data_IF_548203359691
#
_entry.id   IF_548203359691
#
_cell.length_a   1.000
_cell.length_b   1.000
_cell.length_c   1.000
_cell.angle_alpha   90.00
_cell.angle_beta   90.00
_cell.angle_gamma   90.00
#
_symmetry.space_group_name_H-M   'P 1'
#
loop_
_entity.id
_entity.type
_entity.pdbx_description
1 polymer ?
#
# COMPACT_ATOMS: atom_id res chain seq x y z
N UNK A 1 -0.73 -2.66 -0.76
CA UNK A 1 -0.44 -2.67 -2.56
C UNK A 1 0.39 -3.51 -2.36
N UNK A 2 0.69 -3.94 -4.31
CA UNK A 2 1.83 -4.81 -4.70
C UNK A 2 1.06 -5.56 -5.76
N UNK A 3 2.42 -6.15 -6.49
CA UNK A 3 2.12 -7.25 -7.79
C UNK A 3 1.66 -8.38 -7.10
N UNK A 4 0.24 -9.18 -7.91
CA UNK A 4 -0.06 -10.44 -7.60
C UNK A 4 0.85 -11.46 -6.99
N UNK A 5 0.27 -12.12 -6.21
CA UNK A 5 1.78 -12.74 -5.44
C UNK A 5 2.48 -12.49 -4.79
N UNK A 6 2.54 -11.09 -4.92
CA UNK A 6 4.27 -10.39 -3.81
C UNK A 6 4.03 -10.50 -2.31
N UNK A 7 2.99 -11.37 -2.18
CA UNK A 7 2.96 -12.09 -0.42
C UNK A 7 2.09 -11.33 0.48
N UNK A 8 1.44 -10.17 -0.22
CA UNK A 8 0.54 -9.88 0.82
C UNK A 8 -0.33 -10.17 1.85
N UNK A 9 -1.12 -11.11 1.18
CA UNK A 9 -2.03 -12.02 2.37
C UNK A 9 -1.53 -12.76 3.77
N UNK A 10 -0.03 -13.57 2.87
CA UNK A 10 1.31 -13.61 3.90
C UNK A 10 1.80 -12.83 4.92
N UNK A 11 1.70 -11.89 4.41
CA UNK A 11 2.12 -10.54 5.52
C UNK A 11 1.20 -10.27 6.06
N UNK A 12 0.43 -10.22 5.98
CA UNK A 12 -1.18 -9.63 6.89
C UNK A 12 -1.29 -10.69 7.47
N UNK A 13 -1.43 -12.34 7.22
CA UNK A 13 -1.68 -13.59 8.43
C UNK A 13 -0.37 -13.18 9.18
N UNK A 14 1.02 -13.10 9.01
CA UNK A 14 1.73 -12.43 9.84
C UNK A 14 1.88 -11.78 11.02
N UNK A 15 0.87 -10.71 10.95
CA UNK A 15 0.82 -9.78 11.78
C UNK A 15 -0.59 -10.18 11.98
N UNK A 16 -1.20 -10.65 11.85
CA UNK A 16 -2.67 -11.13 12.59
C UNK A 16 -2.14 -11.97 13.87
N UNK A 17 -1.44 -12.79 13.49
CA UNK A 17 -1.07 -14.16 14.23
C UNK A 17 0.31 -13.68 15.34
N UNK A 18 1.14 -12.89 14.99
CA UNK A 18 2.21 -11.98 15.68
C UNK A 18 2.05 -10.83 16.45
N UNK A 19 1.16 -9.71 15.70
CA UNK A 19 0.85 -8.84 16.47
C UNK A 19 -0.07 -8.30 17.10
N UNK A 20 -1.41 -8.65 16.86
CA UNK A 20 -2.46 -8.60 17.50
C UNK A 20 -2.37 -8.72 18.27
N UNK A 21 -3.25 -8.19 19.47
CA UNK A 21 -3.42 -8.70 20.74
C UNK A 21 -4.36 -10.06 20.99
N UNK A 22 -4.89 -10.66 21.83
CA UNK A 22 -6.13 -11.29 22.19
C UNK A 22 -7.55 -10.59 22.09
N UNK A 23 -7.41 -9.07 22.47
CA UNK A 23 -8.61 -8.63 22.36
C UNK A 23 -9.06 -7.75 20.92
N UNK A 24 -8.04 -8.03 19.95
CA UNK A 24 -8.26 -7.21 19.15
C UNK A 24 -9.04 -8.34 17.97
N UNK A 25 -9.98 -7.80 16.85
CA UNK A 25 -10.37 -8.36 15.72
C UNK A 25 -10.39 -8.00 14.40
N UNK A 26 -10.22 -8.38 13.30
CA UNK A 26 -9.72 -7.90 12.47
C UNK A 26 -10.47 -8.17 10.98
N UNK A 27 -10.46 -7.19 10.27
CA UNK A 27 -11.30 -7.33 9.03
C UNK A 27 -10.68 -7.79 7.71
N UNK A 28 -10.28 -8.80 7.07
CA UNK A 28 -9.35 -8.73 6.16
C UNK A 28 -9.77 -8.72 4.41
N UNK A 29 -10.17 -7.39 4.13
CA UNK A 29 -10.87 -7.27 2.94
C UNK A 29 -9.91 -8.21 1.62
N UNK A 30 -10.05 -8.74 0.55
CA UNK A 30 -9.46 -9.46 -0.48
C UNK A 30 -10.16 -9.21 -1.64
N UNK A 31 -9.64 -9.05 -3.20
CA UNK A 31 -10.18 -8.81 -3.85
C UNK A 31 -10.93 -9.99 -4.65
N UNK A 32 -11.75 -10.58 -5.35
CA UNK A 32 -12.09 -11.51 -6.08
C UNK A 32 -11.15 -12.05 -6.88
N UNK A 33 -10.47 -10.65 -7.63
CA UNK A 33 -9.72 -11.11 -8.59
C UNK A 33 -8.60 -11.59 -8.29
N UNK A 34 -7.96 -11.21 -7.20
CA UNK A 34 -7.11 -12.22 -6.04
C UNK A 34 -7.00 -14.24 -6.50
N UNK A 35 -5.84 -14.43 -7.10
CA UNK A 35 -5.40 -15.97 -6.85
C UNK A 35 -5.53 -16.14 -5.00
N UNK A 36 -6.64 -16.82 -4.78
CA UNK A 36 -6.61 -17.65 -3.41
C UNK A 36 -5.05 -18.45 -3.11
N UNK A 37 -4.97 -17.84 -1.99
CA UNK A 37 -3.33 -18.95 -1.34
C UNK A 37 -4.01 -19.45 -0.23
N UNK A 38 -2.78 -20.76 0.27
CA UNK A 38 -2.79 -21.08 1.72
C UNK A 38 -3.05 -19.73 2.85
N UNK A 39 -2.78 -18.78 2.51
CA UNK A 39 -2.69 -17.57 3.58
C UNK A 39 -4.15 -17.40 3.98
N UNK A 40 -5.18 -17.19 3.17
CA UNK A 40 -6.44 -16.98 3.17
C UNK A 40 -7.06 -17.84 4.08
N UNK A 41 -6.88 -19.43 3.76
CA UNK A 41 -7.62 -20.13 4.44
C UNK A 41 -6.97 -20.49 6.34
N UNK A 42 -5.35 -19.91 6.56
CA UNK A 42 -4.97 -19.31 7.55
C UNK A 42 -5.71 -18.18 8.36
N UNK A 43 -5.96 -17.04 7.70
CA UNK A 43 -6.84 -15.68 7.76
C UNK A 43 -7.88 -16.22 8.51
N UNK A 44 -8.98 -17.36 7.35
CA UNK A 44 -10.20 -17.25 7.81
C UNK A 44 -10.12 -18.59 9.22
N UNK A 45 -8.89 -19.19 9.37
CA UNK A 45 -9.04 -20.32 10.50
C UNK A 45 -8.63 -19.86 11.99
N UNK A 46 -8.18 -17.97 11.59
CA UNK A 46 -8.43 -17.23 12.97
C UNK A 46 -9.12 -17.03 13.72
N UNK A 47 -9.17 -16.72 15.03
CA UNK A 47 -10.03 -16.75 15.86
C UNK A 47 -10.15 -15.21 16.07
N UNK A 48 -9.50 -13.97 15.77
CA UNK A 48 -9.67 -13.22 16.14
C UNK A 48 -9.32 -11.91 14.17
N UNK A 49 -9.66 -12.86 13.53
CA UNK A 49 -9.70 -12.66 12.10
C UNK A 49 -11.05 -12.56 11.54
N UNK A 50 -11.80 -11.76 10.16
CA UNK A 50 -12.79 -12.60 9.17
C UNK A 50 -12.19 -12.18 7.67
N UNK A 51 -12.07 -13.25 7.15
CA UNK A 51 -12.01 -12.82 5.62
C UNK A 51 -13.07 -12.28 5.14
N UNK A 52 -13.18 -11.41 3.88
CA UNK A 52 -14.21 -10.82 3.22
C UNK A 52 -13.61 -10.19 2.21
N UNK A 53 -14.62 -11.61 0.80
CA UNK A 53 -13.92 -10.91 -0.86
C UNK A 53 -14.95 -9.84 -1.09
N UNK A 54 -14.38 -9.13 -1.84
CA UNK A 54 -14.74 -7.91 -2.55
C UNK A 54 -14.71 -8.15 -3.91
N UNK A 55 -16.13 -7.25 -4.99
CA UNK A 55 -15.77 -7.62 -6.52
C UNK A 55 -15.11 -6.30 -6.92
N UNK A 56 -15.48 -5.38 -6.59
CA UNK A 56 -14.69 -4.02 -6.57
C UNK A 56 -15.52 -2.76 -5.70
N UNK A 57 -14.69 -1.82 -6.05
CA UNK A 57 -14.66 -0.84 -4.63
C UNK A 57 -15.86 0.06 -3.88
N UNK A 58 -17.37 -0.41 -4.85
CA UNK A 58 -18.78 0.02 -4.28
C UNK A 58 -18.86 -1.15 -3.38
N UNK A 59 -18.61 -2.71 -4.01
CA UNK A 59 -19.21 -3.52 -2.66
C UNK A 59 -18.02 -3.93 -2.04
N UNK A 60 -16.48 -3.20 -2.46
CA UNK A 60 -15.95 -3.22 -0.74
C UNK A 60 -16.79 -1.99 0.46
N UNK A 61 -16.60 -0.98 -0.22
CA UNK A 61 -17.45 0.18 0.65
C UNK A 61 -18.47 -0.39 1.10
N UNK A 62 -19.61 -1.17 0.22
CA UNK A 62 -20.75 -1.58 1.21
C UNK A 62 -20.43 -2.26 2.75
N UNK A 63 -19.63 -3.12 1.65
CA UNK A 63 -18.98 -4.36 2.88
C UNK A 63 -18.28 -4.11 4.24
N UNK A 64 -17.26 -2.74 3.78
CA UNK A 64 -16.45 -1.77 4.66
C UNK A 64 -17.75 -1.07 5.87
N UNK A 65 -18.96 -0.83 5.30
CA UNK A 65 -19.71 0.62 6.16
C UNK A 65 -20.97 -0.82 7.12
N UNK A 66 -21.35 -1.91 6.55
CA UNK A 66 -21.61 -2.91 7.38
C UNK A 66 -21.24 -3.70 8.32
N UNK A 67 -20.04 -3.06 8.38
CA UNK A 67 -19.06 -3.89 9.18
C UNK A 67 -19.94 -3.46 11.05
N UNK A 68 -19.72 -4.54 11.52
CA UNK A 68 -19.56 -3.72 13.36
C UNK A 68 -18.68 -3.11 13.89
N UNK A 69 -18.76 -1.86 13.79
CA UNK A 69 -17.78 -1.19 14.53
C UNK A 69 -17.11 -1.69 15.70
N UNK A 70 -18.01 -2.18 16.81
CA UNK A 70 -18.23 -2.00 17.89
C UNK A 70 -17.56 -3.47 18.64
N UNK A 71 -17.04 -4.55 17.50
CA UNK A 71 -15.89 -5.51 17.39
C UNK A 71 -14.69 -5.28 16.03
N UNK A 72 -14.84 -5.05 15.25
CA UNK A 72 -13.34 -4.82 14.19
C UNK A 72 -13.06 -3.68 14.94
N UNK A 73 -11.24 -4.03 15.67
CA UNK A 73 -10.66 -3.00 15.89
C UNK A 73 -9.95 -2.11 14.54
N UNK A 74 -9.55 -3.42 13.49
CA UNK A 74 -9.08 -3.50 12.90
C UNK A 74 -8.78 -3.78 11.48
N UNK A 75 -8.87 -3.14 10.27
CA UNK A 75 -9.42 -3.59 8.82
C UNK A 75 -8.45 -3.37 8.08
N UNK A 76 -7.36 -4.78 7.26
CA UNK A 76 -6.67 -4.50 6.07
C UNK A 76 -7.49 -4.52 4.52
N UNK A 77 -7.21 -3.67 4.30
CA UNK A 77 -7.39 -3.96 3.16
C UNK A 77 -6.67 -4.20 1.64
N UNK A 78 -7.04 -4.94 1.40
CA UNK A 78 -5.67 -5.92 0.14
C UNK A 78 -6.42 -5.30 -1.22
N UNK A 79 -5.77 -4.47 -1.47
CA UNK A 79 -5.78 -3.92 -2.54
C UNK A 79 -5.93 -4.85 -4.13
N UNK A 80 -6.41 -4.43 -5.38
CA UNK A 80 -7.02 -5.23 -6.63
C UNK A 80 -5.61 -5.39 -7.35
N UNK A 81 -4.78 -6.29 -7.52
CA UNK A 81 -3.74 -6.19 -8.11
C UNK A 81 -3.51 -6.26 -9.45
N UNK A 82 -4.76 -6.72 -10.08
CA UNK A 82 -5.38 -6.74 -11.34
C UNK A 82 -5.58 -4.90 -11.87
N UNK A 83 -5.59 -3.82 -10.83
CA UNK A 83 -6.21 -2.29 -10.80
C UNK A 83 -4.76 -1.83 -10.77
N UNK A 84 -4.82 -0.26 -11.86
CA UNK A 84 -3.44 0.58 -11.80
C UNK A 84 -3.58 1.15 -10.35
N UNK A 85 -2.39 1.00 -9.79
CA UNK A 85 -2.23 1.31 -7.80
C UNK A 85 -2.85 2.93 -8.19
N UNK A 86 -2.80 3.78 -8.43
CA UNK A 86 -3.57 4.93 -8.48
C UNK A 86 -5.02 5.14 -8.52
N UNK A 87 -5.33 4.44 -9.47
CA UNK A 87 -7.12 4.40 -9.29
C UNK A 87 -7.27 3.64 -7.99
N UNK A 88 -6.99 2.73 -7.68
CA UNK A 88 -7.26 1.42 -6.22
C UNK A 88 -6.94 2.49 -5.30
N UNK A 89 -5.72 4.04 -4.98
CA UNK A 89 -5.39 4.38 -3.73
C UNK A 89 -6.76 5.67 -4.30
N UNK A 90 -7.08 6.38 -5.15
CA UNK A 90 -7.64 6.88 -5.05
C UNK A 90 -9.46 6.65 -5.11
N UNK A 91 -9.73 5.39 -5.19
CA UNK A 91 -11.29 4.18 -5.10
C UNK A 91 -11.14 4.24 -3.33
N UNK A 92 -9.81 3.79 -2.84
CA UNK A 92 -9.60 3.80 -1.40
C UNK A 92 -9.81 4.66 -0.43
N UNK A 93 -9.61 5.97 -0.98
CA UNK A 93 -9.81 7.50 -0.42
C UNK A 93 -11.28 7.78 -0.63
N UNK A 94 -12.30 7.33 -1.66
CA UNK A 94 -13.94 7.97 -1.67
C UNK A 94 -13.85 6.66 -0.32
N UNK A 95 -13.71 5.43 -0.06
CA UNK A 95 -13.81 4.72 0.64
C UNK A 95 -13.73 5.00 2.49
N UNK A 96 -12.66 6.29 2.38
CA UNK A 96 -12.03 6.18 4.17
C UNK A 96 -12.69 7.78 4.16
N UNK A 97 -13.09 8.54 3.12
CA UNK A 97 -14.30 9.92 3.16
C UNK A 97 -15.34 9.16 3.63
N UNK A 98 -15.80 8.33 2.73
CA UNK A 98 -17.71 8.00 3.20
C UNK A 98 -17.81 7.26 4.33
N UNK A 99 -16.70 6.59 4.74
CA UNK A 99 -16.47 5.74 6.27
C UNK A 99 -16.10 6.37 7.31
N UNK A 100 -16.92 5.96 8.44
CA UNK A 100 -15.90 6.09 9.51
C UNK A 100 -14.71 5.33 10.18
N UNK A 101 -13.63 5.10 8.89
CA UNK A 101 -12.65 4.50 9.23
C UNK A 101 -11.59 5.19 9.03
N UNK A 102 -10.55 5.14 9.98
CA UNK A 102 -9.38 6.20 9.58
C UNK A 102 -7.92 4.87 8.61
N UNK A 103 -7.50 5.76 8.10
CA UNK A 103 -6.53 5.36 7.45
C UNK A 103 -5.05 5.55 8.14
N UNK A 104 -5.07 4.15 8.56
CA UNK A 104 -3.42 4.05 9.85
C UNK A 104 -2.59 4.17 8.66
N UNK A 105 -2.17 2.99 8.16
CA UNK A 105 -0.78 3.05 7.31
C UNK A 105 -1.04 2.22 6.01
N UNK A 106 0.06 2.56 5.10
CA UNK A 106 0.27 2.12 3.55
C UNK A 106 0.93 1.34 3.21
N UNK A 107 1.19 0.12 3.73
CA UNK A 107 2.11 -1.07 2.91
C UNK A 107 2.14 -1.60 1.71
N UNK A 108 2.98 -0.95 0.92
CA UNK A 108 3.26 -1.12 -0.66
C UNK A 108 4.55 -2.28 -0.38
N UNK A 109 3.98 -3.54 -1.25
CA UNK A 109 5.15 -4.84 -1.44
C UNK A 109 5.32 -4.87 -3.05
N UNK A 110 7.34 -4.56 -2.68
CA UNK A 110 7.64 -4.60 -4.06
C UNK A 110 8.24 -6.10 -4.10
N UNK A 111 7.87 -6.80 -5.13
CA UNK A 111 7.88 -8.18 -5.98
C UNK A 111 9.85 -7.68 -6.10
N UNK A 112 10.61 -8.07 -5.62
CA UNK A 112 12.39 -7.92 -5.62
C UNK A 112 12.74 -8.76 -6.70
N UNK A 113 12.42 -10.19 -6.99
CA UNK A 113 12.36 -10.77 -8.18
C UNK A 113 12.04 -10.14 -9.47
N UNK A 114 11.01 -9.54 -9.66
CA UNK A 114 10.78 -8.55 -10.96
C UNK A 114 11.52 -7.78 -11.24
N UNK A 115 11.37 -6.82 -10.01
CA UNK A 115 12.31 -5.33 -9.73
C UNK A 115 13.37 -6.09 -10.90
N UNK A 116 14.34 -6.64 -9.74
CA UNK A 116 15.72 -7.09 -10.31
C UNK A 116 15.72 -7.48 -12.35
N UNK A 117 15.04 -8.51 -12.53
CA UNK A 117 15.15 -8.93 -14.11
C UNK A 117 14.78 -7.80 -14.85
N UNK A 118 13.34 -6.63 -14.33
CA UNK A 118 13.92 -5.73 -15.38
C UNK A 118 13.59 -4.32 -14.58
N UNK A 119 14.52 -3.59 -14.08
CA UNK A 119 14.98 -3.31 -13.31
C UNK A 119 14.53 -1.46 -14.26
N UNK A 120 14.68 -1.30 -15.40
CA UNK A 120 14.11 -0.03 -16.16
C UNK A 120 12.06 0.75 -16.56
N UNK A 121 11.93 -0.96 -16.55
CA UNK A 121 10.50 -1.16 -16.75
C UNK A 121 9.94 -1.31 -15.82
N UNK A 122 10.18 -1.83 -14.32
CA UNK A 122 9.93 -2.15 -13.28
C UNK A 122 9.75 -0.93 -12.30
N UNK A 123 10.86 0.05 -12.45
CA UNK A 123 10.90 1.27 -11.31
C UNK A 123 9.82 2.22 -11.70
N UNK A 124 9.03 2.61 -12.94
CA UNK A 124 7.87 3.54 -12.37
C UNK A 124 6.79 2.72 -11.93
N UNK A 125 6.97 1.65 -11.83
CA UNK A 125 5.63 0.73 -11.03
C UNK A 125 6.61 0.81 -9.35
N UNK A 126 7.50 0.90 -9.04
CA UNK A 126 8.15 0.31 -8.05
C UNK A 126 8.04 2.12 -7.21
N UNK A 127 8.33 3.15 -8.02
CA UNK A 127 8.29 4.51 -7.67
C UNK A 127 7.01 4.83 -7.47
N UNK A 128 5.97 4.31 -7.99
CA UNK A 128 4.59 4.64 -7.71
C UNK A 128 4.24 3.82 -6.51
N UNK A 129 4.98 2.97 -6.29
CA UNK A 129 4.62 1.91 -4.80
C UNK A 129 4.97 2.81 -3.63
N UNK A 130 6.38 2.93 -3.77
CA UNK A 130 7.14 3.60 -2.84
C UNK A 130 6.56 5.06 -2.90
N UNK A 131 5.80 5.92 -3.34
CA UNK A 131 5.22 7.37 -3.67
C UNK A 131 3.96 6.89 -2.32
N UNK A 132 3.48 6.18 -2.18
CA UNK A 132 1.81 5.67 -2.03
C UNK A 132 2.33 5.03 -0.21
N UNK A 133 3.71 4.82 -0.04
CA UNK A 133 3.93 3.98 1.32
C UNK A 133 4.24 4.48 2.40
N UNK A 134 3.60 4.35 3.03
CA UNK A 134 4.19 4.42 4.90
C UNK A 134 5.20 3.32 5.22
N UNK A 135 4.92 1.75 4.22
CA UNK A 135 5.97 1.37 4.84
C UNK A 135 5.95 0.13 3.60
N UNK A 136 7.76 0.29 2.77
CA UNK A 136 7.94 -0.48 2.11
C UNK A 136 8.51 -1.46 1.83
N UNK A 137 7.76 -2.98 1.89
CA UNK A 137 8.18 -4.25 2.01
C UNK A 137 9.20 -5.01 1.02
N UNK A 138 9.85 -4.80 0.97
CA UNK A 138 10.65 -5.82 0.30
C UNK A 138 11.00 -7.33 0.26
N UNK A 139 9.85 -7.88 -0.46
CA UNK A 139 9.54 -9.36 -0.65
C UNK A 139 9.67 -9.99 -2.13
N UNK A 140 10.14 -11.28 -1.91
CA UNK A 140 10.54 -12.16 -2.72
C UNK A 140 11.92 -12.26 -3.20
N UNK A 141 13.08 -12.37 -2.23
CA UNK A 141 14.26 -11.83 -2.75
C UNK A 141 15.26 -13.45 -2.52
N UNK A 142 14.56 -14.25 -2.53
CA UNK A 142 15.33 -15.35 -2.72
C UNK A 142 16.42 -15.29 -3.95
N UNK A 143 16.07 -14.69 -5.09
CA UNK A 143 16.64 -15.33 -6.04
C UNK A 143 17.39 -13.79 -6.75
N UNK A 144 17.96 -12.80 -5.63
CA UNK A 144 17.73 -11.16 -5.54
C UNK A 144 19.68 -10.99 -4.78
N UNK A 145 20.01 -10.98 -5.16
CA UNK A 145 21.68 -11.04 -4.60
C UNK A 145 21.48 -9.46 -3.56
N UNK A 146 22.36 -9.44 -2.18
CA UNK A 146 21.92 -8.49 -1.59
C UNK A 146 22.65 -7.21 -2.15
N UNK A 147 23.49 -6.97 -2.90
CA UNK A 147 23.77 -5.89 -3.65
C UNK A 147 22.95 -5.18 -4.28
N UNK A 148 21.50 -6.33 -4.99
CA UNK A 148 20.51 -5.80 -5.58
C UNK A 148 19.72 -4.83 -4.68
N UNK A 149 19.23 -6.16 -3.82
CA UNK A 149 18.84 -5.35 -2.37
C UNK A 149 18.95 -4.02 -1.70
N UNK A 150 20.49 -3.72 -1.40
CA UNK A 150 20.83 -2.38 -1.49
C UNK A 150 20.98 -1.52 -2.30
N UNK A 151 21.10 -1.53 -3.60
CA UNK A 151 20.90 -1.10 -4.50
C UNK A 151 19.23 -0.18 -4.20
N UNK A 152 18.43 -1.21 -4.48
CA UNK A 152 16.67 -0.73 -4.02
C UNK A 152 16.65 -0.16 -3.18
N UNK A 153 16.93 0.16 -2.08
CA UNK A 153 16.95 0.90 -0.69
C UNK A 153 17.87 2.25 -1.16
N UNK A 154 19.18 2.26 -1.25
CA UNK A 154 19.48 3.50 -1.77
C UNK A 154 19.08 4.13 -2.72
N UNK A 155 18.23 3.63 -3.88
CA UNK A 155 17.21 4.35 -4.63
C UNK A 155 16.10 5.24 -3.94
N UNK A 156 15.78 4.74 -2.85
CA UNK A 156 14.82 5.51 -2.42
C UNK A 156 15.69 6.60 -1.47
N UNK A 157 16.35 6.27 -0.41
CA UNK A 157 17.05 7.14 0.56
C UNK A 157 17.93 7.73 -0.50
N UNK A 158 18.42 7.94 -1.18
CA UNK A 158 18.91 9.12 -2.05
C UNK A 158 17.78 10.11 -2.56
N UNK A 159 16.53 9.60 -2.80
CA UNK A 159 15.31 10.80 -2.80
C UNK A 159 14.90 11.07 -1.87
N UNK A 160 15.27 10.61 -0.57
CA UNK A 160 15.01 11.15 0.70
C UNK A 160 13.42 10.99 0.89
N UNK A 161 12.99 9.40 0.36
CA UNK A 161 11.55 9.14 0.96
C UNK A 161 11.68 8.57 2.39
N UNK A 162 10.17 9.01 3.28
CA UNK A 162 10.39 9.48 4.21
C UNK A 162 10.04 7.66 4.37
N UNK A 163 9.29 6.74 3.92
CA UNK A 163 8.59 5.66 4.21
C UNK A 163 9.81 4.13 4.83
N UNK A 164 9.32 3.71 5.83
CA UNK A 164 10.26 2.60 6.35
C UNK A 164 10.29 1.47 5.50
N UNK A 165 11.36 1.22 5.30
CA UNK A 165 11.49 -0.12 4.45
C UNK A 165 12.13 -1.61 5.47
N UNK A 166 11.08 -2.54 5.30
CA UNK A 166 11.18 -3.80 6.07
C UNK A 166 11.51 -4.90 5.11
N UNK A 167 12.16 -5.93 5.37
CA UNK A 167 12.23 -6.67 4.67
C UNK A 167 11.47 -8.37 4.75
N UNK A 168 11.01 -9.16 4.00
CA UNK A 168 10.01 -10.22 3.69
C UNK A 168 11.16 -11.01 3.60
N UNK A 169 10.78 -12.02 4.36
CA UNK A 169 11.47 -13.62 4.80
C UNK A 169 10.21 -14.55 3.16
N UNK A 170 10.89 -15.29 3.12
CA UNK A 170 10.61 -16.73 1.73
C UNK A 170 8.99 -17.18 2.47
N UNK A 171 8.69 -16.97 3.53
CA UNK A 171 7.29 -17.58 4.34
C UNK A 171 6.67 -15.96 4.64
N UNK A 172 7.00 -15.08 3.99
CA UNK A 172 6.17 -14.27 3.78
C UNK A 172 6.11 -13.58 5.14
N UNK A 173 7.06 -13.56 6.07
CA UNK A 173 6.89 -12.93 7.56
C UNK A 173 8.01 -12.14 7.34
N UNK A 174 7.62 -10.80 8.49
CA UNK A 174 8.41 -9.71 9.32
C UNK A 174 9.59 -9.91 10.28
N UNK A 175 10.34 -8.91 10.40
CA UNK A 175 11.12 -9.27 11.62
C UNK A 175 10.23 -8.94 12.89
N UNK A 176 9.93 -7.80 12.83
CA UNK A 176 8.95 -7.02 13.85
C UNK A 176 7.49 -6.51 12.86
N UNK A 177 6.59 -7.25 13.28
CA UNK A 177 5.46 -7.19 12.36
C UNK A 177 4.49 -6.39 13.30
N UNK A 178 4.73 -5.75 14.58
CA UNK A 178 4.10 -5.02 15.42
C UNK A 178 4.61 -3.39 15.01
N UNK A 179 5.50 -3.95 14.09
CA UNK A 179 5.82 -2.08 13.62
C UNK A 179 5.02 -2.06 12.61
N UNK A 180 4.51 -2.78 12.04
CA UNK A 180 3.53 -2.40 10.25
C UNK A 180 2.39 -2.03 11.06
N UNK A 181 2.42 -2.21 12.42
CA UNK A 181 0.81 -1.53 12.85
C UNK A 181 0.73 -0.09 13.64
N UNK A 182 2.32 0.19 13.47
CA UNK A 182 2.56 1.69 14.18
C UNK A 182 1.78 3.00 12.90
N UNK A 183 -0.09 3.76 13.78
CA UNK A 183 -0.31 4.80 13.06
C UNK A 183 0.82 5.98 12.72
N UNK A 184 1.46 6.15 11.49
CA UNK A 184 2.94 6.90 11.24
C UNK A 184 2.75 7.31 10.28
N UNK A 185 1.75 8.10 9.60
CA UNK A 185 2.26 8.23 8.05
C UNK A 185 3.86 8.76 7.56
N UNK A 186 4.09 8.20 6.46
CA UNK A 186 5.50 8.72 6.18
C UNK A 186 5.96 8.13 4.38
N UNK A 187 4.26 8.86 3.97
CA UNK A 187 4.13 8.69 2.47
C UNK A 187 4.28 10.08 1.61
N UNK A 188 4.92 10.13 0.59
CA UNK A 188 5.15 11.44 -0.34
C UNK A 188 3.61 11.86 -0.53
N UNK A 189 2.61 11.14 -0.73
CA UNK A 189 1.45 11.19 -1.26
C UNK A 189 0.27 11.97 0.07
N UNK A 190 0.20 13.37 0.05
CA UNK A 190 -1.00 13.68 0.90
C UNK A 190 -1.89 13.55 0.73
N UNK A 191 -2.40 12.49 0.13
CA UNK A 191 -4.14 12.28 -0.47
C UNK A 191 -4.57 12.08 0.93
N UNK A 192 -4.26 11.11 1.57
CA UNK A 192 -5.27 10.94 3.25
C UNK A 192 -5.11 11.67 3.91
N UNK A 193 -3.88 12.92 4.04
CA UNK A 193 -3.89 13.74 4.94
C UNK A 193 -4.73 14.70 5.51
N UNK A 194 -5.33 15.75 6.70
CA UNK A 194 -5.94 16.57 6.69
C UNK A 194 -5.98 17.92 6.44
N UNK A 195 -6.28 18.44 5.94
CA UNK A 195 -6.02 19.80 5.14
C UNK A 195 -5.13 20.52 6.44
N UNK A 196 -4.00 21.52 6.34
CA UNK A 196 -3.68 21.86 7.34
C UNK A 196 -4.71 23.06 7.49
N UNK A 197 -4.97 24.06 8.31
CA UNK A 197 -5.67 25.16 8.55
C UNK A 197 -5.13 25.97 8.15
N UNK A 198 -3.61 26.05 7.78
CA UNK A 198 -2.98 26.80 7.37
C UNK A 198 -3.04 26.84 5.26
N UNK A 199 -3.15 25.94 4.77
CA UNK A 199 -4.00 25.60 3.63
C UNK A 199 -5.45 26.47 3.25
N UNK A 200 -5.90 26.82 4.61
CA UNK A 200 -7.26 27.39 4.09
C UNK A 200 -7.37 29.00 4.41
N UNK A 201 -6.18 29.05 4.95
CA UNK A 201 -5.74 30.72 4.90
C UNK A 201 -5.79 31.88 4.15
N UNK A 202 -6.56 32.90 4.09
CA UNK A 202 -7.37 34.04 2.80
C UNK A 202 -5.50 34.80 3.80
N UNK A 203 -4.35 34.54 2.96
CA UNK A 203 -3.04 35.29 3.51
C UNK A 203 -2.99 36.79 2.68
N UNK A 204 -3.05 37.87 3.37
CA UNK A 204 -3.35 38.87 3.08
C UNK A 204 -1.46 39.40 3.63
N UNK A 205 -1.04 40.55 3.48
CA UNK A 205 -0.10 41.56 3.91
C UNK A 205 0.42 41.68 5.36
N UNK A 206 -0.91 41.97 5.60
CA UNK A 206 -1.21 41.82 7.44
C UNK A 206 -0.79 40.70 8.40
N UNK A 207 -1.13 39.27 7.59
CA UNK A 207 -1.09 38.10 8.32
C UNK A 207 -0.23 37.49 7.48
N UNK A 208 0.80 37.88 7.08
CA UNK A 208 1.85 36.66 6.76
C UNK A 208 2.57 36.55 7.69
N UNK A 209 2.70 34.59 8.02
CA UNK A 209 3.75 34.33 8.46
C UNK A 209 5.11 34.50 8.82
N UNK A 210 5.61 34.98 10.11
CA UNK A 210 6.69 35.08 10.26
C UNK A 210 8.11 33.84 9.25
N UNK A 211 7.52 32.89 8.82
CA UNK A 211 8.47 31.73 8.24
C UNK A 211 7.89 31.41 6.94
N UNK A 212 8.70 31.46 5.82
CA UNK A 212 8.74 31.08 4.43
C UNK A 212 7.65 30.09 4.63
N UNK A 213 7.12 29.26 3.68
CA UNK A 213 5.93 28.05 4.04
C UNK A 213 5.22 28.15 2.41
N UNK A 214 5.11 27.10 2.27
CA UNK A 214 3.87 27.07 0.22
C UNK A 214 2.90 26.28 0.89
N UNK A 215 2.33 28.05 0.90
CA UNK A 215 0.42 27.39 0.80
C UNK A 215 -0.17 26.96 0.03
N UNK A 216 0.26 26.43 -0.70
CA UNK A 216 -0.45 25.36 -1.31
C UNK A 216 -0.35 23.94 -1.92
N UNK A 217 -1.02 23.25 -1.05
CA UNK A 217 -1.04 22.41 -1.16
C UNK A 217 -0.86 21.19 -2.63
N UNK A 218 1.01 20.78 -3.06
CA UNK A 218 1.10 20.56 -4.74
C UNK A 218 -0.37 19.50 -5.14
N UNK A 219 -0.66 19.25 -6.24
CA UNK A 219 -1.54 17.78 -6.87
C UNK A 219 -0.77 17.08 -6.67
N UNK A 220 -1.12 15.71 -6.13
CA UNK A 220 -0.52 13.98 -5.95
C UNK A 220 0.20 13.96 -7.72
N UNK A 221 1.67 13.56 -8.14
CA UNK A 221 1.38 13.97 -9.46
C UNK A 221 0.89 12.28 -9.98
N UNK A 222 0.79 11.85 -9.52
CA UNK A 222 -0.04 10.32 -9.83
C UNK A 222 -1.61 10.81 -10.16
N UNK A 223 -1.89 11.34 -9.72
CA UNK A 223 -3.57 11.31 -9.31
C UNK A 223 -3.84 12.75 -10.30
N UNK A 224 -2.93 13.57 -11.07
CA UNK A 224 -3.44 14.67 -11.91
C UNK A 224 -4.00 13.90 -13.01
N UNK A 225 -4.66 14.60 -13.60
CA UNK A 225 -5.14 14.33 -15.38
C UNK A 225 -4.96 15.49 -16.76
N UNK A 226 -4.85 15.22 -17.26
CA UNK A 226 -4.96 16.22 -18.45
C UNK A 226 -6.05 16.02 -18.58
N UNK A 227 -6.25 17.27 -19.80
CA UNK A 227 -8.05 17.51 -20.04
C UNK A 227 -8.99 16.36 -20.90
N UNK A 228 -8.22 15.16 -21.61
CA UNK A 228 -8.61 13.94 -21.61
C UNK A 228 -8.72 13.14 -21.05
N UNK A 229 -8.68 13.20 -19.82
CA UNK A 229 -9.04 12.17 -18.63
C UNK A 229 -7.30 11.40 -18.80
N UNK A 230 -6.56 11.63 -19.11
CA UNK A 230 -5.39 10.43 -18.97
C UNK A 230 -4.72 10.96 -17.85
N UNK A 231 -4.22 9.89 -17.03
CA UNK A 231 -2.80 10.86 -16.12
C UNK A 231 -1.86 11.19 -16.39
N UNK A 232 -1.21 12.24 -15.82
CA UNK A 232 0.01 13.37 -16.39
C UNK A 232 1.15 12.12 -15.61
N UNK A 233 1.27 11.43 -15.13
CA UNK A 233 2.14 10.34 -14.66
C UNK A 233 1.85 8.67 -14.35
N UNK A 234 1.25 8.18 -15.33
CA UNK A 234 1.02 7.00 -15.43
C UNK A 234 1.65 5.97 -14.59
N UNK A 235 1.13 4.61 -14.42
CA UNK A 235 1.88 3.88 -13.62
C UNK A 235 1.80 2.42 -14.70
N UNK A 236 3.16 2.35 -15.08
CA UNK A 236 2.54 0.66 -16.32
C UNK A 236 2.23 -0.42 -15.93
N UNK A 237 1.13 -1.38 -16.55
CA UNK A 237 1.44 -2.33 -16.26
C UNK A 237 2.34 -3.31 -16.18
N UNK A 238 3.26 -3.88 -14.96
CA UNK A 238 3.87 -4.88 -15.04
C UNK A 238 3.75 -6.14 -14.68
N UNK A 239 1.97 -6.94 -15.02
CA UNK A 239 1.81 -7.94 -15.15
C UNK A 239 2.28 -9.05 -16.19
N UNK A 240 3.05 -8.49 -16.81
CA UNK A 240 3.74 -9.59 -18.02
C UNK A 240 5.49 -9.70 -17.07
N UNK A 241 5.84 -8.94 -16.83
CA UNK A 241 7.19 -8.73 -16.10
C UNK A 241 7.12 -10.29 -15.29
N UNK A 242 5.81 -9.93 -14.29
CA UNK A 242 5.77 -10.45 -12.94
C UNK A 242 5.33 -11.69 -13.41
N UNK A 243 4.27 -11.76 -14.52
CA UNK A 243 3.91 -13.68 -14.89
C UNK A 243 5.20 -14.35 -15.39
N UNK A 244 6.13 -13.62 -15.86
CA UNK A 244 7.33 -14.28 -16.48
C UNK A 244 8.41 -14.86 -15.13
N UNK A 245 8.61 -14.00 -14.38
CA UNK A 245 9.48 -14.22 -13.79
C UNK A 245 8.64 -15.19 -12.94
N UNK A 246 7.83 -15.70 -12.62
CA UNK A 246 7.15 -16.66 -11.70
C UNK A 246 8.00 -18.19 -12.60
N UNK A 247 7.57 -17.76 -13.89
CA UNK A 247 7.40 -18.98 -15.23
C UNK A 247 8.64 -19.54 -14.85
N UNK A 248 9.64 -18.89 -14.78
CA UNK A 248 11.34 -18.60 -14.38
C UNK A 248 11.87 -19.79 -13.18
N UNK A 249 11.30 -19.26 -12.43
CA UNK A 249 11.43 -19.69 -10.63
C UNK A 249 10.51 -20.82 -10.34
N UNK A 250 9.60 -21.47 -11.32
CA UNK A 250 8.78 -22.81 -10.96
C UNK A 250 9.64 -23.85 -11.89
N UNK A 251 10.68 -23.42 -12.88
CA UNK A 251 11.83 -24.43 -13.43
C UNK A 251 12.94 -25.19 -12.40
#
# INVERSE_FOLDING_TARGET
MGTPTSGRCGICADVIYKALNDDDFCGVFVSQNETPTAFDERISSAQNAGLVYYSDADDARAKLAALDKSRFTHVFYIADSSKNIADEVEQFKKTVDCGDIRLARIWSVLDCASFARCPNEFAPYADALAHFADCFLLSRRSNVSNREIENIKARYERQCYPMSVELVDKKFEVARPIELLIEEARRISMLFDDIDPIDELDIDGDNIPDEPFDLQRKPDPYLQRAANGMRLKPVPDVSEIVRETRKLESI
#
